data_IF_122546856680
#
_entry.id   IF_122546856680
#
_cell.length_a   1.000
_cell.length_b   1.000
_cell.length_c   1.000
_cell.angle_alpha   90.00
_cell.angle_beta   90.00
_cell.angle_gamma   90.00
#
_symmetry.space_group_name_H-M   'P 1'
#
loop_
_entity.id
_entity.type
_entity.pdbx_description
1 polymer ?
#
# COMPACT_ATOMS: atom_id res chain seq x y z
N UNK A 1 -7.94 -5.15 -0.27
CA UNK A 1 -7.93 -3.66 -0.54
C UNK A 1 -7.87 -3.58 -1.94
N UNK A 2 -8.35 -1.90 -2.47
CA UNK A 2 -8.42 -1.72 -3.55
C UNK A 2 -7.31 -1.62 -3.96
N UNK A 3 -5.99 -0.75 -3.70
CA UNK A 3 -4.55 -0.35 -3.93
C UNK A 3 -3.55 -1.73 -4.65
N UNK A 4 -3.94 -2.80 -3.16
CA UNK A 4 -3.37 -4.18 -3.74
C UNK A 4 -3.85 -4.48 -4.95
N UNK A 5 -5.50 -4.66 -5.42
CA UNK A 5 -6.00 -4.93 -6.83
C UNK A 5 -5.23 -4.08 -7.92
N UNK A 6 -4.90 -2.87 -7.64
CA UNK A 6 -4.25 -2.31 -8.90
C UNK A 6 -3.13 -2.70 -9.13
N UNK A 7 -2.21 -2.98 -8.11
CA UNK A 7 -1.16 -2.97 -8.07
C UNK A 7 -0.70 -4.53 -8.57
N UNK A 8 -1.49 -5.24 -8.52
CA UNK A 8 -1.73 -7.04 -9.16
C UNK A 8 -1.80 -6.50 -10.49
N UNK A 9 -2.81 -5.58 -10.75
CA UNK A 9 -3.52 -5.48 -12.00
C UNK A 9 -2.64 -4.94 -13.58
N UNK A 10 -1.64 -3.69 -12.81
CA UNK A 10 -0.77 -3.09 -13.41
C UNK A 10 0.88 -4.46 -13.66
N UNK A 11 1.16 -5.02 -12.47
CA UNK A 11 2.37 -5.80 -12.51
C UNK A 11 1.54 -6.81 -13.76
N UNK A 12 0.60 -7.24 -13.89
CA UNK A 12 0.20 -8.50 -14.48
C UNK A 12 0.12 -8.07 -16.02
N UNK A 13 -0.37 -6.81 -16.38
CA UNK A 13 -0.03 -6.43 -17.77
C UNK A 13 1.13 -6.12 -17.92
N UNK A 14 1.58 -5.47 -17.31
CA UNK A 14 3.38 -5.39 -17.32
C UNK A 14 4.18 -6.42 -17.86
N UNK A 15 3.81 -7.48 -16.84
CA UNK A 15 4.70 -8.84 -17.87
C UNK A 15 4.23 -9.60 -18.55
N UNK A 16 3.07 -9.17 -18.92
CA UNK A 16 2.60 -9.90 -20.04
C UNK A 16 3.18 -8.90 -21.86
N UNK A 17 3.20 -7.77 -21.57
CA UNK A 17 3.60 -6.71 -22.56
C UNK A 17 5.22 -7.51 -22.78
N UNK A 18 6.03 -7.24 -21.18
CA UNK A 18 7.05 -7.24 -21.28
C UNK A 18 7.76 -8.50 -21.20
N UNK A 19 7.16 -9.55 -21.40
CA UNK A 19 7.60 -11.44 -21.13
C UNK A 19 8.40 -11.16 -19.64
N UNK A 20 8.54 -9.82 -18.88
CA UNK A 20 9.19 -10.07 -17.71
C UNK A 20 8.85 -10.76 -16.20
N UNK A 21 9.15 -11.89 -15.51
CA UNK A 21 8.17 -12.36 -15.04
C UNK A 21 8.96 -10.80 -13.17
N UNK A 22 7.83 -10.46 -13.18
CA UNK A 22 7.81 -9.31 -11.73
C UNK A 22 8.20 -10.54 -10.09
N UNK A 23 8.63 -11.45 -10.12
CA UNK A 23 8.69 -12.15 -9.20
C UNK A 23 10.45 -12.55 -9.28
N UNK A 24 10.85 -12.50 -10.50
CA UNK A 24 12.64 -12.44 -10.67
C UNK A 24 13.18 -10.78 -10.01
N UNK A 25 12.45 -9.64 -9.77
CA UNK A 25 12.72 -8.48 -8.98
C UNK A 25 14.04 -8.90 -7.97
N UNK A 26 15.09 -8.26 -8.10
CA UNK A 26 16.21 -8.68 -6.92
C UNK A 26 15.74 -8.57 -5.70
N UNK A 27 14.96 -7.18 -5.71
CA UNK A 27 14.49 -6.48 -4.60
C UNK A 27 12.89 -6.08 -4.09
N UNK A 28 12.44 -6.23 -3.69
CA UNK A 28 10.80 -5.39 -2.67
C UNK A 28 11.03 -4.85 -1.99
N UNK A 29 10.26 -3.67 -1.96
CA UNK A 29 10.41 -2.80 -0.90
C UNK A 29 8.63 -2.50 -0.46
N UNK A 30 7.94 -2.68 0.16
CA UNK A 30 6.81 -3.05 0.39
C UNK A 30 5.92 -1.86 1.24
N UNK A 31 5.58 -1.01 1.66
CA UNK A 31 4.59 -0.37 2.56
C UNK A 31 2.80 -0.66 1.78
N UNK A 32 2.32 -0.47 2.93
CA UNK A 32 0.70 -1.38 3.71
C UNK A 32 0.30 -2.20 2.39
N UNK A 33 -0.74 -1.87 1.46
CA UNK A 33 -0.93 -2.94 0.41
C UNK A 33 0.41 -3.02 -0.61
N UNK A 34 1.30 -2.28 -0.85
CA UNK A 34 2.48 -2.97 -1.13
C UNK A 34 3.30 -3.89 -0.94
N UNK A 35 2.91 -3.95 0.48
CA UNK A 35 3.84 -5.18 1.45
C UNK A 35 3.16 -6.37 1.00
N UNK A 36 1.73 -5.97 1.08
CA UNK A 36 1.36 -7.62 0.88
C UNK A 36 1.02 -8.29 -0.31
N UNK A 37 1.42 -7.48 -1.69
CA UNK A 37 2.06 -7.45 -3.31
C UNK A 37 3.27 -8.35 -2.79
N UNK A 38 4.09 -7.28 -2.14
CA UNK A 38 5.90 -8.04 -2.19
C UNK A 38 6.06 -9.07 -1.58
N UNK A 39 4.78 -9.23 -0.48
CA UNK A 39 4.71 -10.96 -0.04
C UNK A 39 4.25 -11.74 -1.35
N UNK A 40 3.48 -11.65 -1.53
CA UNK A 40 2.86 -12.68 -2.49
C UNK A 40 3.90 -13.14 -3.54
N UNK A 41 4.17 -12.20 -4.08
CA UNK A 41 5.07 -12.14 -5.15
C UNK A 41 6.38 -13.18 -4.97
N UNK A 42 7.05 -12.62 -3.49
CA UNK A 42 8.75 -13.34 -2.97
C UNK A 42 7.80 -14.57 -2.73
N UNK A 43 6.43 -15.18 -2.37
CA UNK A 43 6.13 -16.42 -1.98
C UNK A 43 6.08 -17.13 -3.35
N UNK A 44 6.12 -16.71 -4.46
CA UNK A 44 6.17 -17.05 -6.20
C UNK A 44 4.92 -16.72 -6.60
N UNK A 45 3.80 -16.38 -5.90
CA UNK A 45 2.46 -16.29 -6.70
C UNK A 45 2.80 -15.17 -7.77
N UNK A 46 2.29 -15.42 -8.43
CA UNK A 46 2.01 -14.23 -9.68
C UNK A 46 1.08 -13.62 -9.89
N UNK A 47 1.28 -11.93 -10.58
CA UNK A 47 0.43 -10.97 -10.56
C UNK A 47 -1.24 -11.41 -10.97
N UNK A 48 -2.23 -10.93 -10.48
CA UNK A 48 -3.31 -11.31 -11.09
C UNK A 48 -4.18 -10.83 -11.77
N UNK A 49 -4.33 -11.49 -12.96
CA UNK A 49 -5.15 -11.13 -14.09
C UNK A 49 -6.44 -10.95 -13.97
N UNK A 50 -7.17 -10.19 -14.73
CA UNK A 50 -8.75 -10.15 -14.81
C UNK A 50 -9.31 -11.55 -15.13
N UNK A 51 -10.23 -11.92 -14.94
CA UNK A 51 -10.59 -13.19 -15.72
C UNK A 51 -10.76 -12.58 -17.31
N UNK A 52 -10.43 -13.71 -18.27
CA UNK A 52 -10.89 -13.54 -19.54
C UNK A 52 -11.99 -13.06 -19.70
N UNK A 53 -12.27 -12.21 -21.16
CA UNK A 53 -13.37 -11.78 -21.66
C UNK A 53 -14.07 -13.00 -22.37
N UNK A 54 -14.65 -13.98 -21.89
CA UNK A 54 -15.40 -15.14 -22.28
C UNK A 54 -16.38 -15.66 -21.48
N UNK A 55 -15.98 -15.65 -20.56
CA UNK A 55 -17.28 -15.93 -19.35
C UNK A 55 -18.13 -14.70 -19.35
N UNK A 56 -18.96 -14.34 -20.12
CA UNK A 56 -20.41 -13.44 -19.59
C UNK A 56 -20.49 -13.70 -17.89
N UNK A 57 -19.74 -13.06 -16.96
CA UNK A 57 -20.58 -12.79 -15.84
C UNK A 57 -21.93 -12.15 -15.73
N UNK A 58 -23.07 -13.74 -15.53
CA UNK A 58 -24.46 -13.48 -15.48
C UNK A 58 -23.66 -12.79 -14.09
N UNK A 59 -23.94 -11.77 -13.73
CA UNK A 59 -24.69 -10.52 -12.85
C UNK A 59 -25.59 -10.84 -12.12
N UNK A 60 -24.63 -12.30 -11.35
CA UNK A 60 -26.13 -12.49 -10.27
C UNK A 60 -26.57 -11.76 -9.53
N UNK A 61 -27.70 -10.84 -9.57
CA UNK A 61 -27.89 -10.39 -8.50
C UNK A 61 -28.05 -10.48 -7.03
N UNK A 62 -26.95 -9.94 -6.62
CA UNK A 62 -26.93 -9.93 -5.21
C UNK A 62 -28.01 -9.47 -4.07
N UNK A 63 -28.36 -10.87 -3.78
CA UNK A 63 -29.32 -11.10 -2.69
C UNK A 63 -28.94 -9.64 -1.78
N UNK A 64 -30.66 -8.82 -1.53
CA UNK A 64 -30.62 -8.07 -0.61
C UNK A 64 -30.24 -8.41 0.99
N UNK A 65 -29.32 -7.51 1.25
CA UNK A 65 -28.56 -7.73 2.20
C UNK A 65 -28.91 -7.10 3.07
N UNK A 66 -29.51 -8.10 4.44
CA UNK A 66 -31.04 -7.96 5.63
C UNK A 66 -30.38 -6.26 6.15
N UNK A 67 -31.22 -5.08 5.81
CA UNK A 67 -31.31 -3.83 6.54
C UNK A 67 -30.29 -3.49 7.68
N UNK A 68 -30.25 -4.54 8.87
CA UNK A 68 -29.17 -4.36 9.86
C UNK A 68 -27.90 -4.23 8.74
N UNK A 69 -27.76 -5.44 8.38
CA UNK A 69 -26.22 -5.25 7.95
C UNK A 69 -25.78 -4.43 6.44
N UNK A 70 -26.92 -3.75 6.20
CA UNK A 70 -26.94 -2.72 5.09
C UNK A 70 -26.63 -1.73 5.96
N UNK A 71 -27.38 -0.91 7.32
CA UNK A 71 -26.94 -0.22 8.47
C UNK A 71 -26.03 -0.19 8.93
N UNK A 72 -24.96 -1.03 9.16
CA UNK A 72 -23.93 -1.19 9.98
C UNK A 72 -22.80 -1.34 8.83
N UNK A 73 -23.23 -1.70 7.58
CA UNK A 73 -21.70 -1.05 6.35
C UNK A 73 -22.11 0.09 5.52
N UNK A 74 -23.25 0.92 5.90
CA UNK A 74 -23.53 2.51 5.94
C UNK A 74 -22.57 3.13 6.82
N UNK A 75 -22.64 2.91 8.25
CA UNK A 75 -22.29 3.14 9.67
C UNK A 75 -20.37 3.47 9.51
N UNK A 76 -20.20 1.66 9.19
CA UNK A 76 -18.50 1.59 8.52
C UNK A 76 -17.94 2.32 7.52
N UNK A 77 -18.66 2.58 6.38
CA UNK A 77 -18.79 3.59 5.38
C UNK A 77 -18.63 4.93 5.55
N UNK A 78 -19.51 5.41 6.80
CA UNK A 78 -19.43 6.45 7.46
C UNK A 78 -18.06 6.78 8.27
N UNK A 79 -17.91 5.51 9.20
CA UNK A 79 -16.19 5.64 9.98
C UNK A 79 -15.43 5.62 8.78
N UNK A 80 -14.81 4.94 7.91
CA UNK A 80 -13.61 5.14 7.35
C UNK A 80 -14.07 6.89 6.11
N UNK A 81 -14.81 7.24 6.06
CA UNK A 81 -15.02 8.61 5.69
C UNK A 81 -14.83 9.48 6.69
N UNK A 82 -15.26 9.25 7.90
CA UNK A 82 -14.56 10.23 8.70
C UNK A 82 -13.28 9.65 9.31
N UNK A 83 -12.95 8.52 9.74
CA UNK A 83 -11.14 8.09 9.84
C UNK A 83 -10.39 8.53 8.50
N UNK A 84 -10.93 8.54 7.08
CA UNK A 84 -9.97 9.68 5.99
C UNK A 84 -9.84 10.71 6.17
N UNK A 85 -10.83 11.27 6.51
CA UNK A 85 -11.24 12.71 6.73
C UNK A 85 -10.27 13.26 7.97
N UNK A 86 -10.52 12.38 9.12
CA UNK A 86 -9.85 12.81 10.68
C UNK A 86 -7.63 12.97 10.47
N UNK A 87 -7.35 11.52 9.08
CA UNK A 87 -6.25 10.92 8.98
C UNK A 87 -5.91 12.66 8.04
N UNK A 88 -6.71 12.97 7.17
CA UNK A 88 -6.22 13.87 6.11
C UNK A 88 -6.25 15.45 7.02
N UNK A 89 -6.40 15.94 8.07
CA UNK A 89 -6.48 16.90 8.92
C UNK A 89 -4.99 16.74 9.17
N UNK A 90 -4.61 15.79 9.48
CA UNK A 90 -2.45 15.85 9.34
C UNK A 90 -2.17 16.09 8.69
N UNK A 91 -2.46 16.13 7.37
CA UNK A 91 -1.85 15.89 6.02
C UNK A 91 -0.67 17.18 5.73
N UNK A 92 -1.40 18.04 6.19
CA UNK A 92 -0.41 19.79 6.05
C UNK A 92 0.75 19.30 7.59
N UNK A 93 0.64 18.39 8.51
CA UNK A 93 1.57 18.09 9.57
C UNK A 93 2.86 17.06 8.71
N UNK A 94 1.81 15.88 8.21
CA UNK A 94 2.83 15.57 7.21
C UNK A 94 4.11 15.70 6.18
N UNK A 95 3.73 17.19 5.80
CA UNK A 95 4.64 17.76 5.43
C UNK A 95 6.03 18.41 6.29
N UNK A 96 5.64 18.87 6.79
CA UNK A 96 6.80 19.25 8.11
C UNK A 96 7.17 18.20 9.08
N UNK A 97 6.74 16.75 9.14
CA UNK A 97 7.15 15.23 10.12
C UNK A 97 7.94 14.75 8.79
N UNK A 98 7.92 14.76 8.02
CA UNK A 98 8.46 14.11 6.59
C UNK A 98 9.79 14.45 7.03
N UNK A 99 10.52 15.54 7.44
CA UNK A 99 11.76 15.79 8.16
C UNK A 99 12.37 15.10 9.30
N UNK A 100 13.70 14.70 9.14
CA UNK A 100 14.07 14.38 10.13
C UNK A 100 13.93 14.56 11.49
N UNK A 101 13.87 15.66 11.45
CA UNK A 101 13.17 16.61 13.31
C UNK A 101 11.82 16.24 13.46
N UNK A 102 10.99 15.18 12.52
CA UNK A 102 9.84 15.27 12.06
C UNK A 102 8.98 14.20 13.01
N UNK A 103 10.43 12.82 13.34
CA UNK A 103 9.67 11.64 14.25
C UNK A 103 9.46 11.86 15.62
N UNK A 104 10.15 12.99 16.31
CA UNK A 104 9.42 13.26 17.85
C UNK A 104 7.76 13.72 17.67
N UNK A 105 7.48 14.84 16.81
CA UNK A 105 6.46 15.17 16.83
C UNK A 105 5.35 13.99 16.26
N UNK A 106 5.63 13.12 15.09
CA UNK A 106 5.12 11.83 15.12
C UNK A 106 5.33 10.91 16.04
N UNK A 107 5.86 10.65 16.86
CA UNK A 107 5.71 9.76 18.14
C UNK A 107 4.97 10.70 19.11
N UNK A 108 4.83 11.79 19.06
CA UNK A 108 3.95 12.33 20.09
C UNK A 108 2.57 12.51 19.66
N UNK A 109 2.00 12.13 18.50
CA UNK A 109 0.36 12.24 17.73
C UNK A 109 0.49 10.77 17.99
N UNK A 110 1.32 9.96 17.59
CA UNK A 110 0.71 8.44 17.69
C UNK A 110 0.69 7.78 19.33
N UNK A 111 1.24 8.17 19.68
CA UNK A 111 0.84 8.04 21.03
C UNK A 111 -0.65 8.59 22.33
N UNK A 112 -1.09 9.55 21.42
CA UNK A 112 -2.65 10.53 21.87
C UNK A 112 -3.27 9.80 21.05
N UNK A 113 -2.95 8.70 19.82
CA UNK A 113 -4.62 8.41 18.80
C UNK A 113 -4.73 7.34 19.96
N UNK A 114 -6.16 6.95 19.60
CA UNK A 114 -7.15 5.77 20.61
C UNK A 114 -6.57 4.47 19.96
N UNK A 115 -6.32 3.59 20.98
CA UNK A 115 -6.19 2.05 20.31
C UNK A 115 -7.22 1.42 20.11
N UNK A 116 -7.24 1.44 18.88
CA UNK A 116 -8.76 0.50 18.23
C UNK A 116 -8.60 -0.68 18.68
N UNK A 117 -9.34 -2.12 19.13
CA UNK A 117 -9.55 -3.29 19.34
C UNK A 117 -9.16 -4.12 18.09
N UNK A 118 -9.75 -3.63 16.95
CA UNK A 118 -9.54 -4.42 15.49
C UNK A 118 -8.42 -4.94 15.16
N UNK A 119 -8.12 -5.90 14.90
CA UNK A 119 -7.05 -6.51 13.96
C UNK A 119 -6.87 -7.14 12.58
N UNK A 120 -5.81 -7.31 12.60
CA UNK A 120 -5.27 -7.85 10.99
C UNK A 120 -5.29 -9.26 10.86
N UNK A 121 -6.08 -10.02 11.47
CA UNK A 121 -5.94 -11.35 11.77
C UNK A 121 -5.80 -12.34 10.71
N UNK A 122 -7.16 -12.09 9.68
CA UNK A 122 -7.32 -12.82 8.42
C UNK A 122 -5.92 -12.29 7.71
N UNK A 123 -5.52 -11.15 7.49
CA UNK A 123 -4.23 -10.79 6.90
C UNK A 123 -3.09 -11.85 7.41
N UNK A 124 -2.99 -11.82 8.71
CA UNK A 124 -1.86 -12.63 9.25
C UNK A 124 -1.63 -13.79 8.74
N UNK A 125 -2.71 -14.41 9.22
CA UNK A 125 -3.18 -16.16 8.65
C UNK A 125 -3.29 -15.96 7.10
N UNK A 126 -3.42 -15.59 6.34
CA UNK A 126 -3.24 -15.59 4.62
C UNK A 126 -1.57 -15.53 4.50
N UNK A 127 -0.46 -14.69 4.85
CA UNK A 127 0.53 -14.68 4.72
C UNK A 127 1.47 -15.50 5.30
N UNK A 128 0.80 -15.98 6.31
CA UNK A 128 1.57 -17.51 7.14
C UNK A 128 1.45 -18.51 6.30
N UNK A 129 0.25 -18.51 5.93
CA UNK A 129 -0.02 -19.41 5.00
C UNK A 129 0.11 -20.07 3.88
N UNK A 130 1.08 -18.67 2.80
CA UNK A 130 2.05 -18.67 2.10
C UNK A 130 3.54 -19.26 2.30
N UNK A 131 3.91 -18.61 3.32
CA UNK A 131 5.18 -19.98 3.82
C UNK A 131 6.13 -18.79 4.01
N UNK A 132 5.91 -18.00 3.07
CA UNK A 132 7.13 -17.22 2.88
C UNK A 132 7.63 -16.60 3.88
N UNK A 133 8.88 -16.06 3.63
CA UNK A 133 10.28 -15.86 4.46
C UNK A 133 11.11 -14.63 4.16
N UNK A 134 11.52 -14.00 4.94
CA UNK A 134 12.64 -13.01 4.73
C UNK A 134 13.92 -14.21 4.06
N UNK A 135 14.17 -13.40 2.82
CA UNK A 135 15.28 -14.04 2.19
C UNK A 135 16.41 -13.20 1.47
N UNK A 136 16.28 -11.96 1.98
CA UNK A 136 17.29 -10.73 1.74
C UNK A 136 16.51 -9.81 0.67
N UNK A 137 15.63 -10.52 0.12
CA UNK A 137 15.17 -9.19 -1.04
C UNK A 137 14.01 -8.83 -0.51
N UNK A 138 12.99 -8.93 0.32
CA UNK A 138 11.73 -7.99 0.55
C UNK A 138 12.36 -7.22 1.80
N UNK A 139 11.61 -5.80 1.69
CA UNK A 139 11.74 -4.27 2.83
C UNK A 139 10.54 -4.33 2.84
N UNK A 140 9.60 -4.34 4.28
CA UNK A 140 8.36 -3.83 4.77
C UNK A 140 9.05 -2.73 5.46
N UNK A 141 8.21 -1.42 4.67
CA UNK A 141 8.18 -0.50 5.80
C UNK A 141 6.86 -0.54 7.10
N UNK A 142 7.08 0.05 8.44
CA UNK A 142 6.20 -0.01 9.33
C UNK A 142 7.27 1.28 10.17
N UNK A 143 6.68 1.96 11.10
CA UNK A 143 6.80 3.14 11.65
C UNK A 143 6.46 2.56 13.29
N UNK A 144 7.84 2.74 14.07
CA UNK A 144 7.49 2.55 15.59
C UNK A 144 6.93 3.43 15.94
N UNK A 145 5.78 3.33 16.55
CA UNK A 145 4.95 4.31 17.79
C UNK A 145 5.67 4.75 18.60
N UNK A 146 6.68 4.01 19.93
CA UNK A 146 7.01 5.01 20.71
C UNK A 146 7.72 6.37 19.94
N UNK A 147 8.85 5.64 19.06
CA UNK A 147 10.33 6.68 18.64
C UNK A 147 9.91 7.78 17.12
N UNK A 148 8.37 7.67 16.89
CA UNK A 148 8.14 7.71 15.18
C UNK A 148 9.11 7.68 14.03
N UNK A 149 10.07 6.90 14.16
CA UNK A 149 10.47 6.84 12.98
C UNK A 149 10.53 5.24 12.26
N UNK A 150 10.91 5.22 11.09
CA UNK A 150 10.60 4.48 10.26
C UNK A 150 11.40 2.99 10.76
N UNK A 151 10.88 1.41 10.67
CA UNK A 151 11.79 0.61 10.52
C UNK A 151 11.40 -0.17 9.42
N UNK A 152 12.01 -0.77 8.43
CA UNK A 152 12.45 -1.24 7.64
C UNK A 152 12.57 -3.24 7.80
N UNK A 153 11.56 -3.60 7.98
CA UNK A 153 11.71 -5.16 8.34
C UNK A 153 12.34 -6.12 7.48
N UNK A 154 13.09 -6.98 7.18
CA UNK A 154 13.99 -7.65 6.25
C UNK A 154 15.31 -6.44 5.69
N UNK A 155 15.30 -5.63 6.56
CA UNK A 155 17.14 -4.80 6.39
C UNK A 155 17.87 -5.85 7.18
N UNK A 156 19.25 -5.43 7.22
CA UNK A 156 20.23 -5.48 8.02
C UNK A 156 19.98 -4.72 9.18
N UNK A 157 20.31 -5.47 10.54
CA UNK A 157 19.90 -4.71 11.81
C UNK A 157 18.48 -4.03 12.75
N UNK A 158 17.52 -4.94 11.10
CA UNK A 158 15.81 -4.36 11.70
C UNK A 158 15.94 -5.44 12.58
N UNK A 159 14.91 -5.43 13.66
CA UNK A 159 13.87 -6.35 14.58
C UNK A 159 13.92 -7.75 14.26
N UNK A 160 14.13 -8.50 14.61
CA UNK A 160 13.33 -9.88 13.98
C UNK A 160 11.95 -10.01 14.60
N UNK A 161 11.54 -10.59 13.04
CA UNK A 161 10.00 -10.50 12.94
C UNK A 161 9.66 -11.77 11.69
N UNK A 162 8.55 -12.07 11.27
CA UNK A 162 8.04 -12.79 10.54
C UNK A 162 8.11 -12.04 9.31
N UNK A 163 7.35 -12.40 7.98
CA UNK A 163 7.27 -11.30 7.02
C UNK A 163 5.58 -11.44 7.64
N UNK A 164 4.67 -12.04 7.96
CA UNK A 164 3.47 -12.28 8.17
C UNK A 164 3.21 -10.85 9.43
N UNK A 165 4.04 -10.72 10.17
CA UNK A 165 4.11 -9.46 11.33
C UNK A 165 4.32 -8.18 11.04
N UNK A 166 5.38 -8.47 9.99
CA UNK A 166 6.10 -7.16 9.16
C UNK A 166 4.94 -6.92 8.34
N UNK A 167 4.23 -7.38 7.64
CA UNK A 167 3.31 -7.14 6.59
C UNK A 167 1.92 -6.44 7.32
N UNK A 168 1.52 -7.17 8.41
CA UNK A 168 0.36 -6.45 9.21
C UNK A 168 0.49 -5.38 9.96
N UNK A 169 1.94 -5.41 10.50
CA UNK A 169 2.52 -4.00 11.48
C UNK A 169 2.48 -3.10 10.23
N UNK A 170 2.77 -3.46 9.11
CA UNK A 170 2.98 -1.97 7.79
C UNK A 170 1.22 -1.81 7.18
N UNK A 171 0.52 -2.49 7.54
CA UNK A 171 -1.18 -2.34 6.88
C UNK A 171 -1.78 -1.65 8.21
N UNK A 172 -1.36 -2.09 9.50
CA UNK A 172 -2.05 -1.33 10.98
C UNK A 172 -2.12 0.17 10.52
N UNK A 173 -3.41 0.78 9.84
CA UNK A 173 -3.32 2.03 9.65
C UNK A 173 -3.51 2.68 11.47
N UNK A 174 -2.94 3.38 11.69
CA UNK A 174 -3.17 4.41 13.13
C UNK A 174 -5.08 4.67 13.29
N UNK A 175 -5.48 4.65 14.18
CA UNK A 175 -7.11 4.79 14.38
C UNK A 175 -7.97 3.80 13.78
N UNK A 176 -7.63 2.62 13.26
CA UNK A 176 -8.40 1.60 12.60
C UNK A 176 -8.03 0.59 13.18
N UNK A 177 -6.87 -0.20 13.17
CA UNK A 177 -6.34 -0.95 13.91
C UNK A 177 -5.34 -0.84 14.89
N UNK A 178 -5.78 -2.03 16.11
CA UNK A 178 -4.73 -2.31 17.03
C UNK A 178 -3.14 -2.35 16.37
N UNK A 179 -2.41 -1.38 17.63
CA UNK A 179 -0.72 -1.81 17.17
C UNK A 179 0.21 -3.22 17.10
N UNK A 180 0.52 -3.50 16.21
CA UNK A 180 1.18 -4.62 16.49
C UNK A 180 2.44 -4.59 17.15
N UNK A 181 2.51 -5.57 17.93
CA UNK A 181 3.71 -5.61 18.68
C UNK A 181 4.52 -6.91 18.28
N UNK A 182 5.98 -6.35 18.20
CA UNK A 182 7.13 -7.08 17.29
C UNK A 182 8.12 -6.63 18.13
N UNK A 183 8.96 -7.61 18.83
CA UNK A 183 10.16 -7.86 19.86
C UNK A 183 9.71 -6.35 21.15
N UNK A 184 8.79 -6.43 21.60
CA UNK A 184 8.24 -6.12 22.94
C UNK A 184 8.34 -3.92 22.26
N UNK A 185 8.07 -4.09 21.04
CA UNK A 185 7.47 -2.70 20.63
C UNK A 185 6.23 -2.68 19.90
N UNK A 186 5.85 -1.35 19.63
CA UNK A 186 4.35 -1.49 18.86
C UNK A 186 4.85 -0.95 17.97
N UNK A 187 4.66 -0.79 16.37
CA UNK A 187 4.38 -0.91 15.13
C UNK A 187 2.92 -0.58 14.24
N UNK A 188 3.28 0.41 13.40
CA UNK A 188 1.42 0.88 12.58
C UNK A 188 2.36 1.22 11.17
N UNK A 189 1.30 1.43 10.64
CA UNK A 189 1.25 1.50 9.22
C UNK A 189 2.20 2.80 8.06
N UNK A 190 3.39 1.49 7.85
CA UNK A 190 4.72 2.94 7.18
C UNK A 190 3.91 3.83 6.32
N UNK A 191 3.35 4.03 5.65
CA UNK A 191 2.52 5.03 4.96
C UNK A 191 2.47 6.73 5.97
N UNK A 192 3.12 6.32 7.69
CA UNK A 192 2.74 7.25 8.54
C UNK A 192 4.04 7.94 8.04
N UNK A 193 4.82 7.31 8.12
CA UNK A 193 5.93 8.19 7.14
C UNK A 193 6.49 8.37 5.73
N UNK A 194 5.84 7.70 4.83
CA UNK A 194 5.89 8.03 3.26
C UNK A 194 5.13 6.98 2.88
N UNK A 195 4.17 7.19 2.24
CA UNK A 195 3.40 6.60 1.21
C UNK A 195 3.62 5.18 0.37
N UNK A 196 5.38 5.67 0.13
CA UNK A 196 5.94 4.47 -0.57
C UNK A 196 7.05 3.93 -0.31
N UNK A 197 8.05 4.84 0.89
CA UNK A 197 9.03 4.22 1.45
C UNK A 197 10.07 4.43 0.26
N UNK A 198 9.95 4.62 -1.01
CA UNK A 198 10.92 3.94 -2.45
C UNK A 198 12.41 4.87 -1.73
N UNK A 199 13.25 5.67 -1.06
CA UNK A 199 13.96 5.89 -0.95
C UNK A 199 14.90 4.71 0.15
N UNK A 200 14.29 3.85 0.52
CA UNK A 200 14.55 2.69 1.36
C UNK A 200 15.10 1.42 0.14
N UNK A 201 14.77 1.68 -1.30
CA UNK A 201 15.27 0.42 -2.22
C UNK A 201 16.61 0.75 -2.14
N UNK A 202 17.15 -0.85 -2.26
CA UNK A 202 18.83 -1.07 -2.41
C UNK A 202 19.02 -0.65 -3.87
N UNK A 203 19.10 0.50 -4.37
CA UNK A 203 19.29 0.72 -5.46
C UNK A 203 20.36 2.20 -5.81
N UNK A 204 21.46 2.02 -7.02
CA UNK A 204 22.15 2.14 -7.71
C UNK A 204 22.06 2.55 -9.20
N UNK A 205 23.56 2.60 -9.15
CA UNK A 205 24.01 2.81 -10.62
C UNK A 205 23.71 1.35 -11.40
N UNK A 206 22.79 1.50 -12.35
CA UNK A 206 22.22 0.38 -13.62
C UNK A 206 21.04 -0.58 -12.82
N UNK A 207 20.53 -0.04 -11.20
CA UNK A 207 19.63 -0.54 -10.90
C UNK A 207 17.97 0.43 -11.89
N UNK A 208 16.85 -0.84 -12.16
CA UNK A 208 16.12 -0.48 -12.80
C UNK A 208 15.02 0.02 -11.47
N UNK A 209 13.88 0.77 -11.06
CA UNK A 209 13.22 0.68 -9.82
C UNK A 209 12.32 0.89 -10.66
N UNK A 210 10.97 0.06 -10.39
CA UNK A 210 9.64 0.40 -10.58
C UNK A 210 8.77 0.54 -9.45
N UNK A 211 7.98 1.90 -9.11
CA UNK A 211 7.39 2.59 -8.14
C UNK A 211 6.29 2.53 -8.31
N UNK A 212 5.17 1.85 -7.40
CA UNK A 212 3.75 1.66 -7.80
C UNK A 212 2.86 2.76 -6.58
N UNK A 213 2.71 3.79 -6.97
CA UNK A 213 2.09 4.59 -6.21
C UNK A 213 0.25 5.02 -6.22
N UNK A 214 -0.64 4.24 -5.65
CA UNK A 214 -2.10 3.49 -5.64
C UNK A 214 -2.79 5.02 -5.23
N UNK A 215 -1.61 5.71 -4.09
CA UNK A 215 -2.52 6.88 -3.80
C UNK A 215 -2.25 8.34 -4.84
N UNK A 216 -1.54 8.37 -5.51
CA UNK A 216 -1.36 9.47 -6.81
C UNK A 216 -2.26 10.12 -7.52
N UNK A 217 -2.77 9.53 -7.50
CA UNK A 217 -4.16 9.92 -8.39
C UNK A 217 -5.42 9.62 -7.49
N UNK A 218 -5.56 9.77 -6.72
CA UNK A 218 -7.09 9.41 -5.89
C UNK A 218 -8.24 10.44 -6.74
N UNK A 219 -9.41 10.17 -6.94
CA UNK A 219 -10.31 10.66 -7.24
C UNK A 219 -11.32 11.31 -6.03
N UNK A 220 -11.57 12.41 -6.12
CA UNK A 220 -12.56 12.97 -4.58
C UNK A 220 -12.51 14.50 -4.77
N UNK A 221 -13.48 14.82 -4.84
CA UNK A 221 -14.01 16.44 -4.73
C UNK A 221 -13.59 17.00 -3.49
N UNK A 222 -13.31 16.11 -2.10
CA UNK A 222 -13.01 16.64 -1.07
C UNK A 222 -11.62 17.40 -0.99
N UNK A 223 -11.26 18.54 -0.88
CA UNK A 223 -9.73 19.57 -0.22
C UNK A 223 -8.62 18.73 0.24
N UNK A 224 -9.56 17.40 0.89
CA UNK A 224 -8.85 16.63 1.63
C UNK A 224 -7.69 15.71 0.88
N UNK A 225 -8.37 15.30 0.43
CA UNK A 225 -8.23 14.08 -0.83
C UNK A 225 -6.81 14.64 -2.00
N UNK A 226 -6.99 15.94 -1.91
CA UNK A 226 -6.32 16.50 -2.85
C UNK A 226 -5.20 17.07 -2.46
N UNK A 227 -5.07 17.34 -1.13
CA UNK A 227 -3.88 17.05 -0.04
C UNK A 227 -3.35 16.18 0.29
N UNK A 228 -4.12 15.02 0.52
CA UNK A 228 -3.33 13.93 0.43
C UNK A 228 -2.31 13.48 -0.58
N UNK A 229 -2.64 13.58 -1.81
CA UNK A 229 -2.78 13.47 -3.32
C UNK A 229 -1.40 14.53 -3.47
N UNK A 230 -1.11 15.91 -3.15
CA UNK A 230 -0.18 16.33 -3.47
C UNK A 230 1.04 15.97 -2.58
N UNK A 231 0.55 15.52 -1.29
CA UNK A 231 1.85 15.00 -0.06
C UNK A 231 2.13 13.22 -0.46
N UNK A 232 1.72 12.79 -1.15
CA UNK A 232 1.73 11.98 -1.76
C UNK A 232 2.54 11.84 -2.64
N UNK A 233 2.53 12.88 -3.52
CA UNK A 233 3.38 13.09 -5.27
C UNK A 233 4.69 13.62 -4.97
N UNK A 234 4.66 14.64 -4.07
CA UNK A 234 5.37 15.45 -3.29
C UNK A 234 6.90 14.37 -3.05
N UNK A 235 6.41 13.41 -1.89
CA UNK A 235 7.13 12.71 -1.16
C UNK A 235 8.00 11.43 -1.90
N UNK A 236 6.99 11.17 -2.89
CA UNK A 236 7.50 9.84 -4.37
C UNK A 236 8.68 10.65 -5.10
N UNK A 237 8.64 12.13 -5.05
CA UNK A 237 9.35 13.00 -6.18
C UNK A 237 10.44 12.94 -5.36
N UNK A 238 10.27 13.21 -4.67
CA UNK A 238 11.53 13.58 -3.36
C UNK A 238 12.74 12.50 -3.33
N UNK A 239 11.50 11.46 -3.00
CA UNK A 239 12.69 10.02 -2.80
C UNK A 239 13.45 9.52 -3.73
N UNK A 240 12.39 9.44 -5.14
CA UNK A 240 12.90 9.05 -6.50
C UNK A 240 13.92 10.36 -6.56
N UNK A 241 14.09 11.24 -6.22
CA UNK A 241 15.48 12.48 -6.72
C UNK A 241 16.55 11.35 -5.68
N UNK A 242 16.42 11.26 -4.46
CA UNK A 242 17.32 10.44 -3.96
C UNK A 242 18.25 8.91 -4.65
N UNK A 243 17.27 8.38 -5.14
CA UNK A 243 17.56 7.63 -5.63
C UNK A 243 18.44 7.41 -7.04
N UNK A 244 17.99 8.55 -8.10
CA UNK A 244 18.34 8.64 -9.42
C UNK A 244 19.81 9.71 -9.07
N UNK A 245 19.94 10.31 -7.87
CA UNK A 245 21.15 10.81 -7.29
C UNK A 245 22.39 9.35 -6.94
N UNK A 246 21.64 8.62 -6.93
CA UNK A 246 22.39 6.56 -6.45
C UNK A 246 22.90 6.24 -7.78
N UNK A 247 22.46 7.00 -8.96
CA UNK A 247 22.82 6.39 -10.25
C UNK A 247 21.57 5.35 -10.88
N UNK A 248 20.25 5.00 -9.86
CA UNK A 248 19.16 4.17 -10.09
C UNK A 248 17.96 5.09 -11.49
N UNK A 249 17.83 4.23 -12.60
CA UNK A 249 16.52 4.85 -13.51
C UNK A 249 15.11 4.26 -12.52
N UNK A 250 14.78 4.89 -12.37
CA UNK A 250 13.23 5.40 -11.81
C UNK A 250 11.95 5.56 -12.44
N UNK A 251 11.16 4.67 -12.74
CA UNK A 251 10.03 4.79 -13.52
C UNK A 251 8.68 4.57 -12.75
N UNK A 252 7.72 5.38 -12.63
CA UNK A 252 6.74 5.68 -11.48
C UNK A 252 5.64 5.39 -12.06
N UNK A 253 4.59 4.81 -11.61
CA UNK A 253 3.07 4.51 -12.00
C UNK A 253 2.09 4.81 -10.76
N UNK A 254 0.94 5.58 -11.25
CA UNK A 254 -0.20 5.87 -10.05
C UNK A 254 -1.28 5.49 -10.84
N UNK A 255 -2.73 5.21 -10.51
CA UNK A 255 -4.06 5.26 -11.38
C UNK A 255 -3.87 6.23 -12.43
N UNK A 256 -3.72 5.41 -13.73
CA UNK A 256 -4.74 6.60 -14.72
C UNK A 256 -6.18 6.87 -14.70
N UNK A 257 -6.64 7.64 -15.49
CA UNK A 257 -7.73 8.47 -15.21
C UNK A 257 -8.99 6.85 -15.32
N UNK A 258 -8.98 5.97 -15.86
CA UNK A 258 -9.83 4.76 -15.75
C UNK A 258 -9.60 4.03 -14.26
N UNK A 259 -8.27 4.05 -14.07
CA UNK A 259 -8.12 3.18 -13.01
C UNK A 259 -8.73 3.72 -11.51
N UNK A 260 -8.21 4.91 -11.94
CA UNK A 260 -8.56 6.09 -10.55
C UNK A 260 -10.17 5.99 -10.60
N UNK A 261 -11.19 6.36 -11.58
CA UNK A 261 -12.34 6.66 -11.42
C UNK A 261 -12.94 4.74 -10.67
N UNK A 262 -12.15 4.02 -11.83
CA UNK A 262 -13.08 2.21 -10.87
C UNK A 262 -12.58 2.30 -9.49
N UNK A 263 -11.40 2.78 -9.14
CA UNK A 263 -10.95 2.62 -7.35
C UNK A 263 -11.77 3.72 -6.50
N UNK A 264 -12.40 4.92 -7.09
CA UNK A 264 -13.18 5.86 -6.15
C UNK A 264 -12.30 6.44 -4.84
N UNK A 265 -12.94 7.22 -3.80
CA UNK A 265 -12.71 7.71 -2.95
C UNK A 265 -12.28 6.65 -1.83
N UNK A 266 -13.10 5.37 -1.78
CA UNK A 266 -12.67 4.72 -0.49
C UNK A 266 -11.85 3.22 -0.91
N UNK A 267 -10.82 3.21 -0.39
CA UNK A 267 -9.61 2.04 -0.87
C UNK A 267 -9.87 0.94 -0.08
N UNK A 268 -10.90 1.25 1.07
CA UNK A 268 -10.88 -0.54 1.85
C UNK A 268 -12.56 -1.01 1.47
N UNK A 269 -12.78 -0.74 0.25
CA UNK A 269 -14.02 -0.81 -0.66
C UNK A 269 -13.60 -2.36 -1.56
N UNK A 270 -14.41 -3.07 -0.91
CA UNK A 270 -14.21 -4.58 -2.08
C UNK A 270 -14.88 -4.79 -2.79
N UNK A 271 -15.95 -4.13 -3.23
CA UNK A 271 -16.75 -4.51 -4.32
C UNK A 271 -16.43 -3.93 -6.14
N UNK A 272 -15.82 -3.19 -6.11
CA UNK A 272 -15.24 -2.37 -7.26
C UNK A 272 -13.85 -3.23 -7.65
N UNK A 273 -13.67 -3.99 -6.70
CA UNK A 273 -11.87 -4.92 -6.99
C UNK A 273 -11.82 -5.54 -8.03
N UNK A 274 -12.77 -6.27 -9.17
CA UNK A 274 -12.81 -6.70 -10.47
C UNK A 274 -12.43 -5.95 -11.40
N UNK A 275 -13.39 -4.50 -11.11
CA UNK A 275 -13.03 -3.95 -12.07
C UNK A 275 -11.87 -2.63 -12.24
N UNK A 276 -11.50 -2.95 -10.89
CA UNK A 276 -9.96 -1.60 -10.76
C UNK A 276 -9.03 -3.10 -11.04
N UNK A 277 -8.73 -4.17 -10.84
CA UNK A 277 -7.91 -5.14 -11.30
C UNK A 277 -7.97 -5.11 -13.17
N UNK A 278 -9.14 -4.78 -13.68
CA UNK A 278 -9.04 -4.73 -15.36
C UNK A 278 -8.82 -4.01 -15.49
N UNK A 279 -9.13 -3.24 -15.18
CA UNK A 279 -8.72 -1.50 -15.55
C UNK A 279 -7.16 -1.38 -15.65
N UNK A 280 -6.64 -1.61 -14.25
CA UNK A 280 -5.14 -1.54 -14.21
C UNK A 280 -4.39 -2.73 -14.82
N UNK A 281 -4.73 -3.69 -15.18
CA UNK A 281 -4.25 -4.64 -16.12
C UNK A 281 -3.76 -4.32 -17.63
N UNK A 282 -4.99 -3.14 -18.18
CA UNK A 282 -4.83 -2.53 -19.12
C UNK A 282 -4.05 -1.60 -19.27
N UNK A 283 -3.92 -0.64 -17.91
CA UNK A 283 -2.53 0.47 -17.50
C UNK A 283 -1.33 -0.26 -17.69
N UNK A 284 -1.18 -1.76 -17.23
CA UNK A 284 0.33 -2.48 -17.11
C UNK A 284 0.31 -2.61 -18.48
N UNK A 285 -0.25 -3.06 -19.75
CA UNK A 285 -0.37 -3.46 -20.59
C UNK A 285 0.19 -2.42 -21.64
N UNK A 286 -0.06 -1.01 -21.44
CA UNK A 286 0.06 0.43 -22.19
C UNK A 286 1.53 0.73 -21.86
N UNK A 287 2.06 0.67 -20.21
CA UNK A 287 2.70 0.45 -19.63
C UNK A 287 4.64 0.07 -19.76
N UNK A 288 4.08 -1.55 -20.11
CA UNK A 288 5.14 -2.54 -21.09
C UNK A 288 5.56 -2.37 -22.11
N UNK A 289 4.46 -1.20 -23.15
CA UNK A 289 4.75 -1.26 -24.70
C UNK A 289 5.54 -0.40 -25.04
N UNK A 290 5.66 1.06 -23.72
CA UNK A 290 6.45 2.62 -23.73
C UNK A 290 7.91 1.56 -23.70
#
# INVERSE_FOLDING_TARGET
MLGEAWMMGVLGGLEDASGFDMRECEHFVGTSAGSIVAAHLLAGQRPRRPPSVGSEIELTSSKPVDGLAAAALLAARRAGAVALAAGASFAPLALGVAAPGGAVLRALMLRRLPRPSQTLDRLRSQIERSGVRFDGRLRVAAVDRRTGRRVMFGSPGAPAATVAEAVVASCTVPWLFAPVEIAGREYVDGGVWSPTNLDAAPAGRGTCVLCLNPTGNIVGSHRVLEVIRQVSRSAVSVEALVLRRRGASVKMAAPNVEAAAAMGSNFMDSEPRERVLAAAYRQGLALGAS
#
